data_IF_272168261776
#
_entry.id   IF_272168261776
#
_cell.length_a   1.000
_cell.length_b   1.000
_cell.length_c   1.000
_cell.angle_alpha   90.00
_cell.angle_beta   90.00
_cell.angle_gamma   90.00
#
_symmetry.space_group_name_H-M   'P 1'
#
loop_
_entity.id
_entity.type
_entity.pdbx_description
1 polymer ?
#
# COMPACT_ATOMS: atom_id res chain seq x y z
N UNK A 1 33.76 -4.66 -39.12
CA UNK A 1 32.32 -5.65 -38.44
C UNK A 1 32.44 -4.99 -36.74
N UNK A 2 32.19 -4.22 -36.57
CA UNK A 2 32.02 -3.86 -34.77
C UNK A 2 30.48 -3.93 -34.68
N UNK A 3 30.25 -5.25 -33.92
CA UNK A 3 28.88 -5.31 -34.02
C UNK A 3 28.39 -4.91 -32.13
N UNK A 4 27.55 -3.44 -32.89
CA UNK A 4 26.74 -3.14 -31.67
C UNK A 4 26.21 -4.40 -30.92
N UNK A 5 26.82 -4.55 -29.32
CA UNK A 5 26.04 -5.06 -27.99
C UNK A 5 24.95 -4.27 -28.12
N UNK A 6 23.90 -4.07 -28.59
CA UNK A 6 22.35 -3.38 -27.59
C UNK A 6 22.47 -3.49 -26.22
N UNK A 7 23.08 -2.71 -25.73
CA UNK A 7 23.09 -2.66 -24.07
C UNK A 7 21.63 -2.62 -23.78
N UNK A 8 20.80 -3.64 -23.89
CA UNK A 8 19.80 -3.91 -23.27
C UNK A 8 19.55 -3.40 -21.64
N UNK A 9 19.09 -2.26 -21.09
CA UNK A 9 19.24 -1.88 -19.93
C UNK A 9 17.77 -1.62 -19.40
N UNK A 10 17.31 -3.21 -18.28
CA UNK A 10 16.82 -4.11 -18.35
C UNK A 10 16.44 -3.12 -16.69
N UNK A 11 15.01 -2.46 -16.50
CA UNK A 11 14.86 -1.84 -15.15
C UNK A 11 15.40 -2.80 -14.06
N UNK A 12 15.84 -2.29 -12.95
CA UNK A 12 15.90 -3.16 -11.75
C UNK A 12 14.60 -3.40 -10.80
N UNK A 13 14.63 -4.75 -10.36
CA UNK A 13 13.35 -4.84 -9.53
C UNK A 13 13.78 -3.65 -8.38
N UNK A 14 12.89 -3.66 -7.51
CA UNK A 14 12.89 -3.18 -5.99
C UNK A 14 12.64 -4.38 -5.06
N UNK A 15 12.93 -4.28 -4.02
CA UNK A 15 12.82 -4.63 -3.00
C UNK A 15 11.94 -4.11 -2.05
N UNK A 16 10.81 -4.27 -1.70
CA UNK A 16 9.88 -3.19 -1.27
C UNK A 16 8.81 -4.28 0.21
N UNK A 17 9.40 -4.10 1.17
CA UNK A 17 8.88 -4.97 2.53
C UNK A 17 7.71 -3.86 2.57
N UNK A 18 6.60 -4.72 3.36
CA UNK A 18 5.28 -4.25 3.30
C UNK A 18 4.96 -4.54 4.66
N UNK A 19 4.87 -4.45 6.26
CA UNK A 19 4.49 -4.45 7.06
C UNK A 19 3.00 -4.46 7.63
N UNK A 20 2.32 -5.28 8.33
CA UNK A 20 0.97 -5.05 8.39
C UNK A 20 1.33 -4.16 10.39
N UNK A 21 0.98 -3.10 10.54
CA UNK A 21 0.86 -2.41 12.06
C UNK A 21 -0.40 -2.89 12.43
N UNK A 22 -0.90 -2.80 13.47
CA UNK A 22 -1.89 -2.91 14.31
C UNK A 22 -1.42 -2.54 15.87
N UNK A 23 -2.20 -1.70 16.04
CA UNK A 23 -2.04 -1.13 17.65
C UNK A 23 -0.54 -0.62 18.07
N UNK A 24 0.17 -0.38 16.90
CA UNK A 24 1.43 0.17 17.33
C UNK A 24 2.22 -0.98 17.12
N UNK A 25 2.20 -2.28 16.78
CA UNK A 25 3.00 -3.76 16.75
C UNK A 25 2.87 -4.03 15.39
N UNK A 26 4.37 -4.60 14.68
CA UNK A 26 3.84 -5.32 13.75
C UNK A 26 3.14 -6.24 13.69
N UNK A 27 2.42 -6.63 12.98
CA UNK A 27 1.77 -8.16 13.10
C UNK A 27 1.64 -9.17 11.60
N UNK A 28 1.84 -10.34 12.32
CA UNK A 28 1.73 -11.60 11.04
C UNK A 28 0.53 -12.25 11.06
N UNK A 29 -0.57 -12.28 9.79
CA UNK A 29 -1.22 -13.72 10.03
C UNK A 29 -2.01 -13.78 8.73
N UNK A 30 -2.40 -15.10 8.42
CA UNK A 30 -3.22 -15.03 7.20
C UNK A 30 -4.38 -14.56 6.81
N UNK A 31 -4.90 -13.45 5.60
CA UNK A 31 -5.85 -13.40 6.01
C UNK A 31 -6.74 -12.50 6.90
N UNK A 32 -5.35 -12.01 7.72
CA UNK A 32 -6.31 -10.92 8.82
C UNK A 32 -6.61 -12.21 10.53
N UNK A 33 -6.23 -13.23 9.60
CA UNK A 33 -6.98 -13.84 11.17
C UNK A 33 -5.64 -14.46 12.18
N UNK A 34 -5.97 -15.07 13.18
CA UNK A 34 -4.76 -15.45 13.98
C UNK A 34 -3.90 -14.31 13.89
N UNK A 35 -3.72 -13.77 14.22
CA UNK A 35 -2.90 -12.58 14.25
C UNK A 35 -1.81 -12.59 15.25
N UNK A 36 -0.36 -12.75 14.84
CA UNK A 36 0.40 -12.72 15.87
C UNK A 36 1.14 -11.23 16.14
N UNK A 37 1.98 -10.99 17.08
CA UNK A 37 3.09 -9.52 17.28
C UNK A 37 4.22 -10.61 16.59
N UNK A 38 4.63 -9.76 15.50
CA UNK A 38 5.99 -9.84 14.65
C UNK A 38 6.88 -9.02 15.48
N UNK A 39 6.88 -7.76 15.92
CA UNK A 39 7.98 -7.26 16.91
C UNK A 39 7.87 -5.85 17.31
N UNK A 40 8.52 -4.95 17.12
CA UNK A 40 8.85 -3.61 17.32
C UNK A 40 8.37 -3.10 15.96
N UNK A 41 7.63 -2.35 15.09
CA UNK A 41 7.88 -1.83 14.36
C UNK A 41 8.91 -0.62 13.40
N UNK A 42 9.67 0.01 14.59
CA UNK A 42 11.08 1.08 14.38
C UNK A 42 12.19 0.33 14.38
N UNK A 43 12.11 -0.96 15.30
CA UNK A 43 13.54 -1.93 14.92
C UNK A 43 13.11 -2.58 13.71
N UNK A 44 12.16 -2.81 13.33
CA UNK A 44 11.74 -3.59 12.16
C UNK A 44 12.07 -2.97 10.68
N UNK A 45 11.80 -1.99 11.17
CA UNK A 45 12.38 -0.44 9.42
C UNK A 45 13.76 0.06 9.66
N UNK A 46 14.49 -0.32 11.02
CA UNK A 46 15.98 0.07 10.87
C UNK A 46 16.56 -1.16 10.21
N UNK A 47 15.80 -2.72 10.67
CA UNK A 47 16.54 -3.78 10.18
C UNK A 47 16.60 -3.72 8.60
N UNK A 48 15.31 -3.57 8.13
CA UNK A 48 15.17 -3.58 6.49
C UNK A 48 16.06 -2.43 6.24
N UNK A 49 15.81 -1.25 6.34
CA UNK A 49 16.44 0.13 5.65
C UNK A 49 18.11 -0.51 5.77
N UNK A 50 18.60 -0.93 6.86
CA UNK A 50 20.60 -1.61 6.75
C UNK A 50 20.40 -2.46 6.30
N UNK A 51 19.28 -3.41 5.78
CA UNK A 51 19.89 -4.92 4.81
C UNK A 51 19.38 -4.42 3.33
N UNK A 52 19.63 -3.17 3.26
CA UNK A 52 18.91 -2.89 1.57
C UNK A 52 18.06 -2.82 1.08
N UNK A 53 16.77 -2.83 1.48
CA UNK A 53 15.24 -2.39 1.19
C UNK A 53 15.26 -1.13 0.42
N UNK A 54 14.78 -1.35 -0.58
CA UNK A 54 14.83 -0.13 -2.11
C UNK A 54 13.84 0.77 -1.10
N UNK A 55 12.51 0.39 -0.75
CA UNK A 55 11.10 1.27 0.30
C UNK A 55 10.55 0.03 1.42
N UNK A 56 10.32 0.98 1.83
CA UNK A 56 9.07 0.54 2.71
C UNK A 56 7.82 0.93 2.75
N UNK A 57 7.26 0.18 3.21
CA UNK A 57 5.69 0.01 3.49
C UNK A 57 5.10 -0.15 4.37
N UNK A 58 4.35 0.66 5.13
CA UNK A 58 3.54 0.19 7.21
C UNK A 58 2.28 0.43 6.14
N UNK A 59 1.19 -0.51 6.33
CA UNK A 59 -0.22 -1.04 6.75
C UNK A 59 -0.84 -1.09 7.85
N UNK A 60 -1.62 0.09 8.29
CA UNK A 60 -2.08 0.31 9.50
C UNK A 60 -3.92 0.06 9.03
N UNK A 61 -3.77 -1.55 9.69
CA UNK A 61 -4.72 -2.35 9.89
C UNK A 61 -5.88 -2.15 11.41
N UNK A 62 -5.12 -1.16 12.02
CA UNK A 62 -6.14 -0.93 13.30
C UNK A 62 -7.42 -0.43 12.85
N UNK A 63 -8.49 -1.15 13.67
CA UNK A 63 -9.73 -0.76 13.45
C UNK A 63 -10.58 0.29 13.76
N UNK A 64 -9.88 0.70 14.86
CA UNK A 64 -10.56 2.34 15.93
C UNK A 64 -9.97 3.48 15.21
N UNK A 65 -10.76 4.54 15.30
CA UNK A 65 -10.26 5.90 14.86
C UNK A 65 -9.62 6.48 16.31
N UNK A 66 -9.78 5.94 17.44
CA UNK A 66 -9.05 6.64 18.36
C UNK A 66 -7.33 6.44 18.93
N UNK A 67 -6.84 5.39 17.74
CA UNK A 67 -5.65 4.94 17.80
C UNK A 67 -5.10 5.95 16.32
N UNK A 68 -5.40 7.23 15.50
CA UNK A 68 -4.63 8.21 15.07
C UNK A 68 -3.40 9.04 15.68
N UNK A 69 -3.55 9.04 16.76
CA UNK A 69 -2.72 9.86 17.68
C UNK A 69 -1.19 8.65 17.56
N UNK A 70 -1.31 7.56 18.10
CA UNK A 70 -0.68 6.48 17.66
C UNK A 70 0.39 6.34 16.31
N UNK A 71 -0.56 6.37 15.46
CA UNK A 71 -0.23 5.91 14.08
C UNK A 71 0.99 7.52 13.81
N UNK A 72 0.33 8.31 14.27
CA UNK A 72 1.23 10.16 13.65
C UNK A 72 3.02 10.03 14.45
N UNK A 73 2.86 9.41 15.96
CA UNK A 73 3.75 8.81 16.36
C UNK A 73 5.11 8.34 16.27
N UNK A 74 4.47 7.01 15.51
CA UNK A 74 5.14 5.56 14.80
C UNK A 74 5.59 6.29 13.29
N UNK A 75 5.15 6.64 13.04
CA UNK A 75 5.38 7.63 11.25
C UNK A 75 6.70 8.40 11.97
N UNK A 76 6.31 9.28 12.81
CA UNK A 76 7.90 9.95 12.80
C UNK A 76 9.10 9.24 13.61
N UNK A 77 8.82 8.22 14.48
CA UNK A 77 9.51 7.15 15.24
C UNK A 77 10.70 6.87 13.86
N UNK A 78 9.41 5.57 12.66
CA UNK A 78 10.13 5.21 12.12
C UNK A 78 10.69 6.36 10.77
N UNK A 79 10.44 7.16 10.75
CA UNK A 79 11.34 8.23 9.52
C UNK A 79 12.15 8.72 10.40
N UNK A 80 12.53 8.95 11.57
CA UNK A 80 13.80 9.44 12.19
C UNK A 80 15.03 8.26 12.06
N UNK A 81 14.56 6.80 11.55
CA UNK A 81 15.88 5.43 11.84
C UNK A 81 15.92 4.88 10.73
N UNK A 82 15.20 5.57 9.34
CA UNK A 82 15.54 4.89 7.86
C UNK A 82 15.84 5.86 6.91
N UNK A 83 16.71 5.70 6.11
CA UNK A 83 16.87 6.70 4.79
C UNK A 83 16.58 5.74 3.47
N UNK A 84 15.32 5.62 3.72
CA UNK A 84 14.82 4.54 2.19
C UNK A 84 13.18 5.37 2.18
N UNK A 85 12.71 5.73 1.11
CA UNK A 85 11.26 6.10 0.67
C UNK A 85 10.25 5.40 1.61
N UNK A 86 9.52 6.26 2.36
CA UNK A 86 8.48 5.32 3.37
C UNK A 86 7.26 5.77 2.73
N UNK A 87 6.33 4.63 2.60
CA UNK A 87 4.51 4.75 2.51
C UNK A 87 4.49 4.42 3.51
N UNK A 88 2.86 5.07 4.08
CA UNK A 88 2.22 4.99 4.72
C UNK A 88 0.37 4.94 3.87
N UNK A 89 0.04 3.46 4.41
CA UNK A 89 -0.97 3.18 4.24
C UNK A 89 -2.20 2.86 5.44
N UNK A 90 -3.39 2.29 4.99
CA UNK A 90 -4.37 1.78 5.92
C UNK A 90 -5.07 3.10 6.61
N UNK A 91 -6.52 3.30 6.71
CA UNK A 91 -7.49 4.01 7.15
C UNK A 91 -7.16 5.58 6.85
N UNK A 92 -6.37 5.79 5.67
CA UNK A 92 -6.60 7.19 4.80
C UNK A 92 -7.56 7.52 4.17
N UNK A 93 -8.18 8.45 5.08
CA UNK A 93 -9.77 8.67 4.18
C UNK A 93 -10.04 10.02 3.85
N UNK A 94 -9.32 11.08 3.95
CA UNK A 94 -8.70 12.21 4.07
C UNK A 94 -8.00 13.30 3.78
N UNK A 95 -8.23 13.98 2.88
CA UNK A 95 -6.69 15.20 2.63
C UNK A 95 -6.04 15.28 4.26
N UNK A 96 -6.68 15.49 5.37
CA UNK A 96 -6.18 15.68 6.34
C UNK A 96 -5.57 14.24 7.11
N UNK A 97 -6.18 13.31 6.69
CA UNK A 97 -5.46 11.97 7.17
C UNK A 97 -3.97 12.04 6.57
N UNK A 98 -4.00 12.49 5.50
CA UNK A 98 -2.63 12.11 4.17
C UNK A 98 -2.07 13.29 4.96
N UNK A 99 -1.99 14.62 4.61
CA UNK A 99 -1.49 15.78 5.34
C UNK A 99 -0.99 15.42 7.00
N UNK A 100 -1.24 15.12 7.65
CA UNK A 100 -0.76 14.61 8.95
C UNK A 100 0.13 13.31 8.69
N UNK A 101 0.31 12.13 8.03
CA UNK A 101 0.91 11.38 7.65
C UNK A 101 2.26 11.47 6.90
N UNK A 102 2.04 12.80 5.77
CA UNK A 102 3.18 13.63 5.07
C UNK A 102 4.09 14.11 6.34
N UNK A 103 3.37 15.23 6.96
CA UNK A 103 4.08 16.07 8.03
C UNK A 103 4.43 15.06 9.02
N UNK A 104 3.96 13.82 9.23
CA UNK A 104 4.81 12.79 10.33
C UNK A 104 6.16 12.41 9.73
N UNK A 105 6.76 12.31 9.03
CA UNK A 105 7.65 11.97 7.83
C UNK A 105 7.70 10.98 6.94
N UNK A 106 6.38 10.61 6.64
CA UNK A 106 6.02 9.66 5.50
C UNK A 106 6.52 10.46 4.26
N UNK A 107 7.21 9.96 3.55
CA UNK A 107 7.10 10.38 1.73
C UNK A 107 5.94 10.08 0.79
N UNK A 108 5.17 9.04 1.34
CA UNK A 108 3.95 8.52 0.65
C UNK A 108 2.90 7.86 1.15
N UNK A 109 1.90 8.19 0.82
CA UNK A 109 0.26 7.99 1.50
C UNK A 109 0.05 6.80 0.31
N UNK A 110 -0.75 5.57 1.11
CA UNK A 110 -1.18 4.86 0.42
C UNK A 110 -3.27 4.58 0.92
N UNK A 111 -3.36 4.72 -0.29
CA UNK A 111 -4.93 4.98 0.06
C UNK A 111 -5.72 3.68 -0.77
N UNK A 112 -6.93 2.93 -0.39
CA UNK A 112 -7.57 1.80 -0.99
C UNK A 112 -8.89 2.12 -1.24
N UNK A 113 -9.85 1.65 -0.34
CA UNK A 113 -10.91 1.78 -0.08
C UNK A 113 -11.78 3.42 -0.12
N UNK A 114 -10.73 4.59 0.21
CA UNK A 114 -11.46 5.97 0.18
C UNK A 114 -11.33 5.97 -1.53
N UNK A 115 -10.38 5.66 -2.46
CA UNK A 115 -10.14 5.82 -4.22
C UNK A 115 -11.17 5.56 -4.27
N UNK A 116 -11.58 4.10 -4.08
CA UNK A 116 -13.02 3.16 -4.61
C UNK A 116 -14.06 4.32 -4.11
N UNK A 117 -14.59 4.56 -2.65
CA UNK A 117 -15.84 5.37 -2.75
C UNK A 117 -15.91 6.55 -2.83
N UNK A 118 -14.59 7.32 -3.14
CA UNK A 118 -14.55 8.66 -3.86
C UNK A 118 -13.32 9.31 -4.40
N UNK A 119 -13.53 8.57 -5.76
CA UNK A 119 -12.49 8.43 -6.55
C UNK A 119 -11.64 10.21 -6.53
N UNK A 120 -12.53 11.18 -6.73
CA UNK A 120 -11.52 12.44 -6.98
C UNK A 120 -10.75 12.59 -5.66
N UNK A 121 -10.83 11.63 -5.05
CA UNK A 121 -9.89 11.96 -3.92
C UNK A 121 -8.60 12.42 -3.88
N UNK A 122 -8.50 11.06 -5.18
CA UNK A 122 -7.09 11.09 -6.07
C UNK A 122 -6.37 11.81 -6.46
N UNK A 123 -6.99 13.07 -7.16
CA UNK A 123 -6.71 14.02 -8.28
C UNK A 123 -6.48 15.14 -6.94
N UNK A 124 -7.36 15.43 -5.98
CA UNK A 124 -7.23 16.35 -4.78
C UNK A 124 -5.91 15.97 -4.34
N UNK A 125 -5.92 14.49 -4.18
CA UNK A 125 -3.92 14.47 -3.07
C UNK A 125 -2.97 14.59 -3.87
N UNK A 126 -3.46 14.59 -5.15
CA UNK A 126 -2.02 14.53 -5.95
C UNK A 126 -1.73 15.89 -6.72
N UNK A 127 -2.84 16.92 -6.39
CA UNK A 127 -2.77 18.47 -6.58
C UNK A 127 -2.59 18.68 -5.29
N UNK A 128 -2.51 18.72 -4.14
CA UNK A 128 -1.85 19.16 -2.66
C UNK A 128 -0.47 18.79 -2.40
N UNK A 129 -0.47 17.50 -3.02
CA UNK A 129 0.82 17.01 -2.47
C UNK A 129 2.06 16.41 -3.20
N UNK A 130 1.70 16.14 -4.64
CA UNK A 130 1.99 15.91 -5.93
C UNK A 130 1.88 14.73 -6.06
N UNK A 131 2.21 13.52 -7.55
CA UNK A 131 2.01 12.24 -7.86
C UNK A 131 2.81 11.71 -7.15
N UNK A 132 4.10 11.93 -6.83
CA UNK A 132 4.84 11.21 -5.67
C UNK A 132 4.81 10.95 -4.73
N UNK A 133 3.59 11.28 -4.14
CA UNK A 133 3.16 11.05 -3.02
C UNK A 133 1.60 10.20 -2.18
N UNK A 134 1.47 9.92 -4.17
CA UNK A 134 -0.04 9.15 -3.51
C UNK A 134 0.18 7.63 -4.21
N UNK A 135 -0.11 6.29 -3.54
CA UNK A 135 -0.18 5.62 -3.82
C UNK A 135 -1.69 5.43 -4.09
N UNK A 136 -2.01 4.34 -4.83
CA UNK A 136 -3.53 3.60 -4.76
C UNK A 136 -3.00 1.81 -5.01
N UNK A 137 -3.68 1.20 -3.79
CA UNK A 137 -3.54 -0.15 -3.75
C UNK A 137 -5.11 -0.45 -3.97
N UNK A 138 -4.77 -1.88 -4.36
CA UNK A 138 -6.05 -2.02 -5.58
C UNK A 138 -6.12 -3.85 -4.80
N UNK A 139 -7.03 -4.09 -4.26
CA UNK A 139 -7.46 -5.59 -3.44
C UNK A 139 -8.59 -6.13 -4.85
N UNK A 140 -7.72 -6.81 -6.13
CA UNK A 140 -8.83 -7.51 -6.96
C UNK A 140 -8.68 -8.84 -6.83
N UNK A 141 -9.80 -10.04 -7.28
CA UNK A 141 -9.83 -11.01 -7.47
C UNK A 141 -10.53 -11.63 -8.89
N UNK A 142 -10.41 -12.71 -8.91
CA UNK A 142 -10.70 -13.34 -10.23
C UNK A 142 -12.39 -13.53 -10.14
N UNK A 143 -13.14 -12.81 -11.12
CA UNK A 143 -14.48 -13.50 -11.14
C UNK A 143 -14.96 -14.08 -12.24
N UNK A 144 -15.31 -15.60 -11.85
CA UNK A 144 -15.69 -15.70 -13.04
C UNK A 144 -17.82 -15.83 -13.48
N UNK A 145 -17.89 -15.10 -13.00
CA UNK A 145 -19.05 -14.92 -13.23
C UNK A 145 -19.21 -13.29 -13.65
N UNK A 146 -19.16 -13.74 -15.40
CA UNK A 146 -19.10 -12.72 -16.52
C UNK A 146 -20.45 -12.18 -16.15
N UNK A 147 -20.09 -10.49 -16.69
CA UNK A 147 -21.32 -9.90 -16.69
C UNK A 147 -20.90 -8.82 -17.93
N UNK A 148 -21.50 -7.48 -18.08
CA UNK A 148 -21.50 -6.81 -19.63
C UNK A 148 -20.54 -5.72 -18.61
N UNK A 149 -19.77 -4.93 -19.60
CA UNK A 149 -18.81 -3.69 -19.39
C UNK A 149 -17.72 -4.55 -18.38
N UNK A 150 -17.21 -5.71 -18.54
CA UNK A 150 -16.33 -5.51 -17.60
C UNK A 150 -14.90 -6.23 -18.55
N UNK A 151 -13.84 -6.00 -18.42
CA UNK A 151 -12.43 -6.49 -19.22
C UNK A 151 -12.38 -8.11 -18.92
N UNK A 152 -12.78 -8.75 -19.87
CA UNK A 152 -12.72 -10.09 -19.72
C UNK A 152 -11.06 -10.73 -20.18
N UNK A 153 -10.46 -11.61 -19.34
CA UNK A 153 -9.18 -12.31 -19.41
C UNK A 153 -9.72 -13.89 -19.76
N UNK A 154 -8.85 -14.27 -20.30
CA UNK A 154 -8.84 -15.97 -20.31
C UNK A 154 -7.07 -16.33 -19.79
N UNK A 155 -7.46 -17.53 -19.26
CA UNK A 155 -6.67 -18.68 -18.79
C UNK A 155 -7.00 -19.72 -18.63
N UNK A 156 -6.20 -20.94 -19.40
CA UNK A 156 -5.78 -22.01 -19.76
C UNK A 156 -7.91 -22.57 -19.44
N UNK A 157 -8.54 -21.71 -20.82
CA UNK A 157 -9.72 -22.23 -21.50
C UNK A 157 -10.77 -21.43 -20.19
N UNK A 158 -10.49 -21.17 -18.81
CA UNK A 158 -11.20 -20.30 -18.38
C UNK A 158 -11.66 -18.86 -18.68
N UNK A 159 -12.40 -18.09 -18.29
CA UNK A 159 -12.85 -16.98 -18.72
C UNK A 159 -13.12 -16.02 -17.30
N UNK A 160 -12.87 -14.72 -16.55
CA UNK A 160 -12.98 -14.59 -15.73
C UNK A 160 -12.87 -12.90 -16.25
N UNK A 161 -12.77 -12.00 -14.89
CA UNK A 161 -12.58 -10.63 -14.97
C UNK A 161 -12.08 -10.47 -13.49
N UNK A 162 -11.36 -9.06 -13.52
CA UNK A 162 -10.82 -8.55 -12.31
C UNK A 162 -11.96 -8.00 -11.05
N UNK A 163 -11.99 -8.23 -10.16
CA UNK A 163 -13.23 -7.81 -9.53
C UNK A 163 -12.18 -7.24 -7.99
N UNK A 164 -12.46 -5.79 -7.91
CA UNK A 164 -12.35 -5.17 -7.36
C UNK A 164 -12.68 -5.18 -5.76
N UNK A 165 -11.92 -5.66 -4.70
CA UNK A 165 -11.99 -5.02 -3.17
C UNK A 165 -11.98 -4.40 -2.33
N UNK A 166 -12.59 -4.38 -1.42
CA UNK A 166 -12.54 -3.03 -0.66
C UNK A 166 -12.43 -3.51 0.86
N UNK A 167 -12.39 -3.02 1.65
CA UNK A 167 -11.79 -3.51 3.54
C UNK A 167 -10.92 -4.19 3.51
N UNK A 168 -9.50 -4.66 2.89
CA UNK A 168 -8.39 -5.58 2.94
C UNK A 168 -9.14 -6.73 2.32
N UNK A 169 -9.52 -6.91 1.12
CA UNK A 169 -10.22 -8.10 0.44
C UNK A 169 -11.06 -8.45 0.69
N UNK A 170 -12.13 -7.73 1.61
CA UNK A 170 -13.80 -8.50 2.30
C UNK A 170 -14.89 -8.48 1.62
N UNK A 171 -14.90 -7.53 0.69
CA UNK A 171 -15.93 -6.72 0.18
C UNK A 171 -15.85 -6.83 -1.44
N UNK A 172 -16.68 -7.61 -2.16
CA UNK A 172 -16.48 -7.66 -3.59
C UNK A 172 -17.84 -6.06 -4.19
N UNK A 173 -16.81 -5.19 -4.72
CA UNK A 173 -17.55 -4.10 -5.27
C UNK A 173 -18.48 -3.98 -6.57
N UNK A 174 -17.91 -5.12 -7.10
CA UNK A 174 -18.65 -5.67 -8.83
C UNK A 174 -18.16 -4.24 -9.87
N UNK A 175 -17.13 -3.76 -9.28
CA UNK A 175 -15.87 -3.05 -10.60
C UNK A 175 -14.84 -3.40 -10.89
N UNK A 176 -14.69 -3.72 -12.48
CA UNK A 176 -12.77 -3.82 -13.01
C UNK A 176 -12.33 -2.88 -12.48
#
# INVERSE_FOLDING_TARGET
NSGDKEIIMTLTKRIIPCLDVKNGRVVKGLNFESIKDAGDPVEMAAKYSNEGADELVFLDITASNEQRATIKELVRKVASVINIPFTVGGGVKSIDDARNILLNGADKVGINTSAIKNPPIITELMTLFGRQCVVVAIDAKRNYKIKKYVNVFSENDDKFWFEVFIFGGKQGTGID
#
